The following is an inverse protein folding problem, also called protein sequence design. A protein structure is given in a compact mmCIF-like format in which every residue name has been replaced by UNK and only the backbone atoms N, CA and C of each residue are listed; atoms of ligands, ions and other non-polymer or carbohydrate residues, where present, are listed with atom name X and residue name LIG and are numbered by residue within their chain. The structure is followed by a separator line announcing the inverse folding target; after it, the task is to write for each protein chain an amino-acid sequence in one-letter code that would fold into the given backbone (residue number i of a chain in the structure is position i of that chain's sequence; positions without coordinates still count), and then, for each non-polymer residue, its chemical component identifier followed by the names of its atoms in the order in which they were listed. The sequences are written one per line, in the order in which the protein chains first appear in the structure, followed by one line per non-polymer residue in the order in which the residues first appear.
data_IF_366540230811
#
_entry.id   IF_366540230811
#
_cell.length_a   1.000
_cell.length_b   1.000
_cell.length_c   1.000
_cell.angle_alpha   90.00
_cell.angle_beta   90.00
_cell.angle_gamma   90.00
#
_symmetry.space_group_name_H-M   'P 1'
#
loop_
_entity.id
_entity.type
_entity.pdbx_description
1 polymer ?
#
# COMPACT_ATOMS: atom_id res chain seq x y z
N UNK A 1 4.43 -7.42 -15.23
CA UNK A 1 3.01 -7.24 -13.69
C UNK A 1 3.58 -8.36 -12.97
N UNK A 2 4.43 -7.69 -11.72
CA UNK A 2 5.26 -8.09 -10.78
C UNK A 2 3.49 -8.36 -9.93
N UNK A 3 3.56 -9.41 -8.86
CA UNK A 3 2.44 -9.02 -8.24
C UNK A 3 2.74 -7.74 -7.39
N UNK A 4 1.96 -7.17 -6.92
CA UNK A 4 2.27 -6.16 -5.71
C UNK A 4 2.67 -6.94 -4.24
N UNK A 5 3.83 -7.16 -3.86
CA UNK A 5 3.96 -7.84 -3.05
C UNK A 5 3.80 -7.11 -1.53
N UNK A 6 3.70 -5.73 -1.31
CA UNK A 6 3.39 -4.91 -0.66
C UNK A 6 1.80 -5.14 0.47
N UNK A 7 0.99 -6.20 -0.41
CA UNK A 7 -0.17 -6.20 0.37
C UNK A 7 -1.38 -6.34 -1.06
N UNK A 8 -2.37 -7.14 -0.14
CA UNK A 8 -3.92 -7.71 -1.21
C UNK A 8 -4.53 -6.78 -1.27
N UNK A 9 -4.72 -5.18 -0.49
CA UNK A 9 -5.97 -4.23 -1.05
C UNK A 9 -4.49 -3.13 -1.32
N UNK A 10 -5.19 -1.96 -1.98
CA UNK A 10 -4.52 -0.45 -2.09
C UNK A 10 -5.81 0.42 -2.09
N UNK A 11 -5.44 1.46 -1.42
CA UNK A 11 -6.42 2.60 -1.25
C UNK A 11 -5.62 3.74 -1.26
N UNK A 12 -6.27 4.55 -2.04
CA UNK A 12 -5.87 5.65 -3.29
C UNK A 12 -6.38 6.91 -2.49
N UNK A 13 -5.81 8.07 -1.78
CA UNK A 13 -6.09 9.42 -1.38
C UNK A 13 -5.09 10.22 -1.59
N UNK A 14 -5.85 11.28 -2.92
CA UNK A 14 -5.06 11.67 -3.75
C UNK A 14 -3.69 11.22 -3.94
N UNK A 15 -2.42 12.16 -3.24
CA UNK A 15 -1.35 11.27 -4.17
C UNK A 15 -0.76 9.78 -2.88
N UNK A 16 -1.98 9.97 -2.07
CA UNK A 16 -1.46 8.91 -0.97
C UNK A 16 -1.82 7.57 -1.98
N UNK A 17 -0.95 6.14 -1.48
CA UNK A 17 -1.07 4.97 -1.60
C UNK A 17 -1.10 4.50 -0.61
N UNK A 18 -1.88 3.69 0.24
CA UNK A 18 -2.13 2.79 1.69
C UNK A 18 -1.78 1.60 0.96
N UNK A 19 -1.01 0.24 1.13
CA UNK A 19 -1.57 -0.96 1.28
C UNK A 19 -1.37 -1.59 2.53
N UNK A 20 -2.65 -2.43 2.38
CA UNK A 20 -3.08 -2.78 3.93
C UNK A 20 -3.68 -4.36 3.36
N UNK A 21 -4.09 -4.97 4.69
CA UNK A 21 -4.57 -6.19 4.34
C UNK A 21 -5.42 -6.41 5.94
N UNK A 22 -6.69 -7.09 5.31
CA UNK A 22 -7.46 -6.76 6.62
C UNK A 22 -8.14 -8.18 7.17
N UNK A 23 -7.95 -8.54 8.21
CA UNK A 23 -7.99 -9.37 9.06
C UNK A 23 -9.75 -9.93 9.98
N UNK A 24 -10.73 -10.54 9.28
CA UNK A 24 -11.76 -10.14 9.87
C UNK A 24 -12.31 -10.92 11.43
N UNK A 25 -11.73 -11.82 11.17
CA UNK A 25 -11.92 -12.26 12.50
C UNK A 25 -10.42 -13.06 13.21
N UNK A 26 -10.44 -13.24 14.37
CA UNK A 26 -11.75 -13.09 15.39
C UNK A 26 -11.86 -11.88 16.38
N UNK A 27 -10.44 -10.96 15.76
CA UNK A 27 -11.02 -9.14 15.76
C UNK A 27 -10.94 -8.54 14.45
N UNK A 28 -11.80 -7.81 14.00
CA UNK A 28 -11.42 -6.90 12.60
C UNK A 28 -10.16 -5.85 13.06
N UNK A 29 -9.32 -6.22 12.44
CA UNK A 29 -7.84 -5.71 12.16
C UNK A 29 -7.65 -5.57 10.74
N UNK A 30 -7.29 -3.84 10.76
CA UNK A 30 -6.22 -3.37 9.32
C UNK A 30 -5.09 -2.99 9.54
N UNK A 31 -3.99 -3.93 9.01
CA UNK A 31 -2.67 -3.88 8.71
C UNK A 31 -2.40 -3.36 7.98
N UNK A 32 -1.61 -1.65 7.98
CA UNK A 32 -1.09 -0.88 7.13
C UNK A 32 0.17 -1.61 7.05
N UNK A 33 0.50 -2.12 6.24
CA UNK A 33 1.81 -2.50 5.62
C UNK A 33 2.59 -1.51 5.03
N UNK A 34 2.45 -0.74 4.17
CA UNK A 34 2.97 0.63 3.48
C UNK A 34 1.74 1.74 3.33
N UNK A 35 2.86 2.23 3.72
CA UNK A 35 1.64 4.39 3.07
C UNK A 35 3.27 4.79 1.88
N UNK A 36 2.71 4.99 0.67
CA UNK A 36 3.45 5.84 -0.03
C UNK A 36 3.04 7.13 -0.53
N UNK A 37 3.63 8.00 -1.28
CA UNK A 37 3.86 8.93 -2.00
C UNK A 37 3.21 8.91 -3.62
N UNK A 38 2.52 8.78 -4.30
CA UNK A 38 2.68 8.75 -5.89
C UNK A 38 3.66 10.19 -6.46
N UNK A 39 4.05 9.91 -6.71
CA UNK A 39 4.64 11.21 -7.83
C UNK A 39 5.19 10.61 -9.07
N UNK A 40 4.15 10.69 -10.82
CA UNK A 40 4.05 10.99 -11.80
C UNK A 40 3.71 9.14 -11.84
N UNK A 41 4.59 8.46 -12.14
CA UNK A 41 4.90 7.00 -12.63
C UNK A 41 5.60 6.12 -11.05
N UNK A 42 6.10 6.49 -10.16
CA UNK A 42 6.63 6.08 -9.47
C UNK A 42 5.98 5.97 -8.03
N UNK A 43 5.82 5.48 -7.04
CA UNK A 43 5.83 5.60 -5.47
C UNK A 43 6.81 5.51 -4.72
N UNK A 44 6.84 6.45 -3.67
CA UNK A 44 7.64 6.73 -2.82
C UNK A 44 7.30 6.00 -1.32
N UNK A 45 8.13 4.83 -0.76
CA UNK A 45 8.03 4.58 0.70
C UNK A 45 9.03 4.40 1.88
N UNK A 46 9.07 5.00 2.61
CA UNK A 46 9.84 4.92 3.33
C UNK A 46 11.33 5.81 3.02
N UNK A 47 10.83 6.40 1.54
CA UNK A 47 12.31 7.03 0.99
C UNK A 47 12.55 6.56 -0.35
N UNK A 48 12.14 5.20 -0.47
CA UNK A 48 12.56 4.13 -1.35
C UNK A 48 11.58 4.24 -2.25
N UNK A 49 12.15 4.39 -3.79
CA UNK A 49 11.26 4.16 -4.86
C UNK A 49 11.01 3.07 -5.17
N UNK A 50 9.82 2.63 -5.07
CA UNK A 50 8.62 0.99 -5.36
C UNK A 50 8.09 1.07 -6.68
N UNK A 51 8.98 -0.01 -8.04
CA UNK A 51 7.30 0.26 -9.24
C UNK A 51 6.51 -1.31 -8.69
N UNK A 52 5.56 -0.58 -8.47
CA UNK A 52 3.88 -1.21 -8.04
C UNK A 52 2.83 -0.67 -9.15
#
# INVERSE_FOLDING_TARGET
MHPNTLALWELRIGELRVYYDVEEEPEPVVYVNAVGVKERNIVRIAGEIYDL
#
